data_IF_307179240040
#
_entry.id   IF_307179240040
#
_cell.length_a   1.000
_cell.length_b   1.000
_cell.length_c   1.000
_cell.angle_alpha   90.00
_cell.angle_beta   90.00
_cell.angle_gamma   90.00
#
_symmetry.space_group_name_H-M   'P 1'
#
loop_
_entity.id
_entity.type
_entity.pdbx_description
1 polymer ?
#
# COMPACT_ATOMS: atom_id res chain seq x y z
N UNK A 1 -6.72 -14.12 6.11
CA UNK A 1 -6.41 -15.23 4.15
C UNK A 1 -4.92 -14.49 4.57
N UNK A 2 -4.22 -15.80 3.66
CA UNK A 2 -2.79 -15.85 3.68
C UNK A 2 -2.74 -15.31 1.98
N UNK A 3 -1.10 -14.74 2.30
CA UNK A 3 -0.36 -14.50 1.38
C UNK A 3 -0.57 -15.47 -0.13
N UNK A 4 -1.07 -15.07 -1.01
CA UNK A 4 -1.00 -15.70 -2.62
C UNK A 4 0.10 -15.67 -3.25
N UNK A 5 0.62 -16.15 -4.13
CA UNK A 5 1.82 -16.58 -5.37
C UNK A 5 1.23 -15.14 -6.27
N UNK A 6 0.25 -15.00 -6.76
CA UNK A 6 -0.26 -14.36 -7.53
C UNK A 6 -0.34 -12.71 -7.03
N UNK A 7 -0.16 -12.44 -5.77
CA UNK A 7 0.04 -11.06 -5.20
C UNK A 7 1.36 -10.22 -5.84
N UNK A 8 2.40 -11.50 -6.04
CA UNK A 8 3.24 -10.63 -6.38
C UNK A 8 3.64 -10.62 -7.94
N UNK A 9 3.40 -11.14 -8.82
CA UNK A 9 2.71 -10.81 -10.45
C UNK A 9 1.70 -9.29 -10.12
N UNK A 10 0.76 -9.25 -9.87
CA UNK A 10 -0.15 -8.32 -9.68
C UNK A 10 0.83 -6.75 -9.22
N UNK A 11 1.37 -7.13 -8.30
CA UNK A 11 2.25 -5.82 -7.54
C UNK A 11 3.29 -5.16 -8.48
N UNK A 12 3.58 -6.38 -8.94
CA UNK A 12 5.22 -6.30 -9.68
C UNK A 12 4.28 -5.04 -11.45
N UNK A 13 3.10 -5.63 -11.71
CA UNK A 13 2.28 -5.31 -12.94
C UNK A 13 2.09 -3.87 -12.29
N UNK A 14 1.70 -3.70 -10.94
CA UNK A 14 1.23 -2.22 -10.77
C UNK A 14 2.01 -1.19 -10.17
N UNK A 15 3.80 -1.49 -10.14
CA UNK A 15 5.03 -1.06 -10.04
C UNK A 15 5.34 -0.47 -11.54
N UNK A 16 5.05 -1.38 -12.49
CA UNK A 16 5.55 -1.12 -14.08
C UNK A 16 4.59 0.06 -14.82
N UNK A 17 3.65 0.61 -13.53
CA UNK A 17 3.17 2.23 -14.00
C UNK A 17 3.43 3.11 -13.31
N UNK A 18 4.12 3.16 -12.28
CA UNK A 18 5.34 4.20 -11.64
C UNK A 18 5.49 5.59 -12.49
N UNK A 19 5.25 6.47 -11.93
CA UNK A 19 5.42 7.82 -13.06
C UNK A 19 6.82 8.50 -11.86
N UNK A 20 7.83 8.28 -12.45
CA UNK A 20 8.81 8.48 -11.37
C UNK A 20 10.32 9.06 -12.27
N UNK A 21 10.24 10.03 -12.86
CA UNK A 21 11.28 10.51 -13.40
C UNK A 21 12.15 11.59 -12.77
N UNK A 22 11.95 11.40 -11.84
CA UNK A 22 13.23 12.04 -10.86
C UNK A 22 13.58 11.24 -10.05
N UNK A 23 13.14 10.40 -9.34
CA UNK A 23 13.65 9.44 -8.26
C UNK A 23 14.17 8.14 -8.54
N UNK A 24 13.64 8.23 -10.23
CA UNK A 24 13.58 6.25 -10.73
C UNK A 24 13.65 5.14 -9.53
N UNK A 25 12.50 5.55 -8.50
CA UNK A 25 13.00 4.14 -7.41
C UNK A 25 11.03 3.86 -7.76
N UNK A 26 10.82 2.96 -8.57
CA UNK A 26 9.31 2.48 -8.69
C UNK A 26 8.85 1.62 -7.13
N UNK A 27 7.62 1.99 -7.28
CA UNK A 27 7.11 1.34 -6.01
C UNK A 27 5.43 0.91 -6.59
N UNK A 28 5.30 -0.24 -6.43
CA UNK A 28 3.93 -0.75 -6.48
C UNK A 28 3.35 -1.13 -5.37
N UNK A 29 1.65 -1.28 -5.49
CA UNK A 29 0.84 -1.27 -4.25
C UNK A 29 -0.50 -2.51 -5.30
N UNK A 30 -0.86 -3.54 -4.86
CA UNK A 30 -1.95 -4.38 -5.30
C UNK A 30 -2.84 -4.61 -3.55
N UNK A 31 -3.81 -3.79 -3.59
CA UNK A 31 -4.89 -3.48 -2.74
C UNK A 31 -6.36 -4.87 -2.92
N UNK A 32 -6.54 -5.23 -2.16
CA UNK A 32 -8.10 -6.52 -2.23
C UNK A 32 -8.59 -6.34 -1.58
N UNK A 33 -9.63 -6.37 -1.76
CA UNK A 33 -11.39 -5.62 -0.78
C UNK A 33 -11.99 -7.18 -0.51
N UNK A 34 -12.74 -7.02 0.54
CA UNK A 34 -13.07 -8.33 1.01
C UNK A 34 -14.09 -8.92 0.32
N UNK A 35 -14.80 -8.08 -0.73
CA UNK A 35 -15.71 -8.69 -1.57
C UNK A 35 -15.16 -9.28 -2.75
N UNK A 36 -13.66 -9.40 -3.02
CA UNK A 36 -13.23 -10.06 -4.13
C UNK A 36 -12.72 -9.22 -5.16
N UNK A 37 -12.61 -7.81 -5.35
CA UNK A 37 -11.86 -6.47 -5.93
C UNK A 37 -10.60 -6.35 -6.12
N UNK A 38 -10.00 -5.53 -6.61
CA UNK A 38 -8.90 -5.63 -6.60
C UNK A 38 -8.37 -3.73 -7.02
N UNK A 39 -7.39 -3.04 -6.64
CA UNK A 39 -6.94 -2.31 -7.04
C UNK A 39 -5.44 -2.00 -6.98
N UNK A 40 -5.08 -0.93 -8.32
CA UNK A 40 -3.47 -1.51 -8.47
C UNK A 40 -3.38 -0.04 -8.08
N UNK A 41 -1.80 0.59 -7.53
CA UNK A 41 -1.62 1.79 -6.81
C UNK A 41 -0.12 1.68 -7.51
N UNK A 42 0.35 2.63 -8.00
CA UNK A 42 1.63 3.26 -8.19
C UNK A 42 1.89 4.20 -7.92
N UNK A 43 3.94 4.59 -7.61
CA UNK A 43 4.20 6.06 -6.92
C UNK A 43 3.87 7.24 -8.48
N UNK A 44 4.19 8.19 -7.86
CA UNK A 44 3.35 9.95 -8.87
C UNK A 44 4.11 10.14 -8.38
N UNK A 45 5.15 10.96 -9.14
CA UNK A 45 6.35 12.47 -8.74
C UNK A 45 5.57 13.04 -9.08
N UNK A 46 5.92 14.63 -9.16
CA UNK A 46 6.10 15.80 -9.44
C UNK A 46 6.80 17.02 -9.11
N UNK A 47 7.34 17.44 -9.84
CA UNK A 47 8.38 18.62 -9.94
C UNK A 47 8.03 19.40 -8.60
N UNK A 48 6.58 19.32 -8.05
CA UNK A 48 6.42 19.81 -6.87
C UNK A 48 6.55 18.93 -5.77
N UNK A 49 7.82 18.39 -5.07
CA UNK A 49 7.95 17.36 -4.69
C UNK A 49 6.28 16.71 -3.40
N UNK A 50 6.33 17.82 -2.87
CA UNK A 50 4.76 17.61 -1.91
C UNK A 50 3.56 17.36 -2.45
N UNK A 51 3.34 17.41 -3.72
CA UNK A 51 2.66 16.44 -4.46
C UNK A 51 2.39 15.10 -4.62
N UNK A 52 3.90 14.53 -5.01
CA UNK A 52 4.09 13.55 -5.00
C UNK A 52 3.15 12.13 -4.26
N UNK A 53 2.57 11.35 -4.76
CA UNK A 53 1.79 10.18 -4.23
C UNK A 53 2.58 8.97 -3.88
N UNK A 54 2.17 8.26 -2.98
CA UNK A 54 3.22 7.17 -2.63
C UNK A 54 2.03 5.44 -3.27
N UNK A 55 2.57 4.61 -3.55
CA UNK A 55 1.68 3.75 -4.43
C UNK A 55 0.66 3.15 -3.39
N UNK A 56 0.77 3.10 -2.10
CA UNK A 56 0.10 2.58 -1.22
C UNK A 56 -1.49 3.20 -1.02
N UNK A 57 -1.16 4.36 -0.89
CA UNK A 57 -2.15 5.87 -1.15
C UNK A 57 -3.18 6.03 -2.49
N UNK A 58 -2.13 6.10 -3.41
CA UNK A 58 -2.69 5.75 -4.87
C UNK A 58 -3.60 4.80 -4.83
N UNK A 59 -3.60 3.62 -4.30
CA UNK A 59 -4.58 2.32 -4.30
C UNK A 59 -5.73 2.48 -3.51
N UNK A 60 -5.26 3.38 -2.23
CA UNK A 60 -6.58 3.47 -1.16
C UNK A 60 -7.65 4.34 -1.93
N UNK A 61 -6.99 5.61 -2.24
CA UNK A 61 -7.95 7.04 -2.42
C UNK A 61 -8.57 6.49 -3.39
N UNK A 62 -7.80 5.72 -4.67
CA UNK A 62 -8.59 4.89 -5.42
C UNK A 62 -10.23 3.79 -5.19
N UNK A 63 -9.85 3.17 -4.37
CA UNK A 63 -10.77 2.50 -4.02
C UNK A 63 -12.04 3.24 -3.23
N UNK A 64 -11.40 4.32 -2.49
CA UNK A 64 -12.56 5.30 -1.63
C UNK A 64 -13.58 6.00 -2.58
N UNK A 65 -12.70 6.31 -3.95
CA UNK A 65 -13.33 7.27 -4.83
C UNK A 65 -14.55 6.39 -5.53
N UNK A 66 -13.80 5.19 -5.35
CA UNK A 66 -15.09 4.19 -6.23
C UNK A 66 -16.29 4.08 -5.18
N UNK A 67 -16.37 4.11 -4.06
CA UNK A 67 -17.61 3.68 -3.20
C UNK A 67 -17.01 2.89 -1.90
N UNK A 68 -16.02 2.37 -2.02
CA UNK A 68 -15.02 1.85 -1.22
C UNK A 68 -15.10 2.31 0.04
N UNK A 69 -15.64 1.55 1.56
CA UNK A 69 -15.35 2.40 2.92
C UNK A 69 -14.22 2.09 3.84
N UNK A 70 -13.71 2.89 4.95
CA UNK A 70 -12.68 1.81 6.13
C UNK A 70 -13.20 0.72 6.20
N UNK A 71 -12.56 -0.56 6.08
CA UNK A 71 -12.75 -1.72 7.11
C UNK A 71 -13.00 -2.85 6.03
N UNK A 72 -13.22 -1.90 4.00
CA UNK A 72 -13.65 -3.30 3.30
C UNK A 72 -12.50 -3.76 2.62
N UNK A 73 -11.35 -3.48 3.52
CA UNK A 73 -9.97 -3.76 2.52
C UNK A 73 -9.25 -5.24 3.39
N UNK A 74 -9.03 -6.06 2.75
CA UNK A 74 -8.50 -7.64 3.08
C UNK A 74 -7.01 -7.61 3.46
N UNK A 75 -5.93 -7.04 2.27
CA UNK A 75 -5.02 -6.90 2.52
C UNK A 75 -4.44 -5.99 1.22
N UNK A 76 -3.20 -5.48 1.77
CA UNK A 76 -2.63 -5.10 0.80
C UNK A 76 -0.62 -5.49 0.75
N UNK A 77 -0.55 -5.41 -1.13
CA UNK A 77 0.90 -5.68 -0.95
C UNK A 77 1.86 -5.15 -1.46
N UNK A 78 2.75 -4.79 -1.33
CA UNK A 78 4.02 -3.50 -1.91
C UNK A 78 5.22 -4.08 -2.62
N UNK A 79 5.48 -3.26 -3.54
CA UNK A 79 6.57 -4.03 -4.31
C UNK A 79 7.90 -3.42 -4.55
N UNK A 80 9.14 -2.93 -4.09
CA UNK A 80 10.10 -2.11 -4.77
C UNK A 80 11.21 -2.86 -5.10
N UNK A 81 12.65 -2.60 -6.13
CA UNK A 81 13.60 -2.92 -6.22
C UNK A 81 14.36 -2.99 -5.19
N UNK A 82 14.30 -3.56 -4.02
CA UNK A 82 15.94 -3.16 -3.50
C UNK A 82 16.16 -4.59 -2.92
N UNK A 83 17.14 -4.82 -2.24
CA UNK A 83 17.59 -6.31 -1.81
C UNK A 83 16.70 -7.30 -0.52
N UNK A 84 16.21 -6.42 -0.06
CA UNK A 84 15.08 -6.61 1.39
C UNK A 84 14.20 -5.50 1.25
N UNK A 85 12.69 -6.47 1.44
CA UNK A 85 11.82 -5.25 1.02
C UNK A 85 11.54 -4.13 1.65
N UNK A 86 10.96 -3.11 1.66
CA UNK A 86 11.19 -2.21 2.38
C UNK A 86 9.56 -1.56 3.12
N UNK A 87 9.58 -1.00 3.81
CA UNK A 87 8.24 -0.92 5.01
C UNK A 87 7.44 0.64 4.12
N UNK A 88 6.37 0.68 4.33
CA UNK A 88 5.59 1.66 4.03
C UNK A 88 6.30 2.95 5.02
N UNK A 89 6.25 4.13 4.15
CA UNK A 89 6.74 5.50 5.13
C UNK A 89 5.81 5.68 5.80
N UNK A 90 5.67 6.80 6.67
CA UNK A 90 5.13 7.09 8.19
C UNK A 90 3.69 7.68 7.64
N UNK A 91 4.01 8.27 6.49
CA UNK A 91 2.82 9.12 5.76
C UNK A 91 1.41 8.25 5.20
N UNK A 92 1.83 7.38 4.61
CA UNK A 92 1.24 5.79 4.40
C UNK A 92 0.48 4.86 5.41
N UNK A 93 1.56 5.05 6.23
CA UNK A 93 0.95 3.99 7.48
C UNK A 93 -0.14 4.78 8.33
N UNK A 94 -0.05 6.36 8.44
CA UNK A 94 -1.24 7.12 9.11
C UNK A 94 -2.14 6.77 8.41
N UNK A 95 -2.40 6.52 6.75
CA UNK A 95 -3.31 6.41 5.60
C UNK A 95 -4.00 4.94 6.05
N UNK A 96 -3.26 4.23 6.28
CA UNK A 96 -3.36 2.65 6.29
C UNK A 96 -4.22 2.81 7.92
N UNK A 97 -3.71 2.92 8.76
CA UNK A 97 -4.60 3.50 9.83
C UNK A 97 -5.83 4.14 9.84
N UNK A 98 -6.16 5.07 9.24
CA UNK A 98 -7.41 5.48 9.22
C UNK A 98 -8.47 4.66 8.04
N UNK A 99 -8.02 3.81 7.30
CA UNK A 99 -8.62 3.05 6.31
C UNK A 99 -8.90 1.71 6.46
N UNK A 100 -8.02 0.94 7.12
CA UNK A 100 -8.17 -0.23 7.20
C UNK A 100 -7.75 -0.92 8.87
N UNK A 101 -8.61 -1.98 8.90
CA UNK A 101 -8.65 -2.64 10.12
C UNK A 101 -6.88 -2.82 11.06
N UNK A 102 -7.05 -2.84 11.75
CA UNK A 102 -5.46 -2.88 12.65
C UNK A 102 -4.76 -4.46 12.30
N UNK A 103 -5.30 -5.29 12.38
CA UNK A 103 -5.34 -6.28 11.85
C UNK A 103 -5.09 -6.77 10.38
N UNK A 104 -5.56 -6.21 9.46
CA UNK A 104 -5.18 -5.94 8.04
C UNK A 104 -3.20 -6.46 7.50
N UNK A 105 -3.45 -7.55 7.41
CA UNK A 105 -2.00 -7.82 6.54
C UNK A 105 -1.54 -6.79 5.47
N UNK A 106 -0.48 -6.48 5.91
CA UNK A 106 0.74 -5.75 4.90
C UNK A 106 1.42 -7.05 4.01
N UNK A 107 2.36 -6.61 3.35
CA UNK A 107 3.04 -7.84 2.63
C UNK A 107 3.96 -7.01 2.13
N UNK A 108 4.84 -7.03 2.30
CA UNK A 108 6.21 -6.11 1.85
C UNK A 108 7.21 -7.32 1.14
N UNK A 109 6.91 -6.82 -0.51
CA UNK A 109 7.97 -7.27 -1.17
C UNK A 109 9.25 -6.75 -1.58
N UNK A 110 10.04 -7.41 -2.67
CA UNK A 110 11.16 -6.94 -2.97
C UNK A 110 11.30 -7.94 -4.88
N UNK A 111 12.22 -6.90 -5.39
CA UNK A 111 12.39 -7.66 -6.94
C UNK A 111 12.61 -9.28 -7.08
N UNK A 112 13.50 -9.94 -6.01
CA UNK A 112 13.12 -11.28 -6.13
C UNK A 112 12.11 -12.09 -5.40
N UNK A 113 11.01 -11.39 -5.20
CA UNK A 113 9.64 -11.87 -4.89
C UNK A 113 9.44 -12.26 -3.10
N UNK A 114 10.95 -11.87 -2.02
CA UNK A 114 11.28 -12.21 -0.60
C UNK A 114 9.63 -11.48 -0.22
N UNK A 115 9.14 -12.02 1.03
CA UNK A 115 8.30 -11.29 1.41
C UNK A 115 8.55 -11.18 2.91
N UNK A 116 7.90 -10.03 3.51
CA UNK A 116 7.54 -9.80 4.50
C UNK A 116 6.17 -9.51 5.10
N UNK A 117 5.87 -10.41 6.02
CA UNK A 117 4.33 -9.78 6.35
C UNK A 117 4.77 -8.75 8.21
N UNK A 118 3.61 -8.33 7.57
CA UNK A 118 3.22 -7.50 9.14
C UNK A 118 1.40 -6.80 8.93
N UNK A 119 0.99 -6.24 10.03
CA UNK A 119 -0.08 -5.70 10.13
C UNK A 119 -0.29 -4.08 10.43
N UNK A 120 -1.38 -3.26 9.79
CA UNK A 120 -1.46 -2.78 9.96
C UNK A 120 -1.15 -1.56 11.08
N UNK A 121 -1.43 -2.31 12.18
CA UNK A 121 -1.15 -1.66 13.84
C UNK A 121 0.29 -2.01 14.35
N UNK A 122 0.93 -3.39 13.78
CA UNK A 122 2.53 -3.38 13.99
C UNK A 122 3.31 -2.55 12.86
N UNK A 123 2.94 -1.76 12.27
CA UNK A 123 3.45 -0.65 11.26
C UNK A 123 3.04 0.89 11.95
N UNK A 124 2.31 0.49 12.68
CA UNK A 124 2.29 2.42 13.45
C UNK A 124 1.48 2.03 15.06
N UNK A 125 2.75 1.65 15.78
CA UNK A 125 1.88 1.21 17.27
C UNK A 125 1.17 2.59 17.65
N UNK A 126 0.06 2.22 18.34
CA UNK A 126 -0.37 3.58 19.69
C UNK A 126 -0.70 4.59 18.24
N UNK A 127 -0.92 4.36 17.29
CA UNK A 127 -1.54 5.71 16.09
C UNK A 127 -2.14 6.06 16.59
N UNK A 128 -2.33 7.82 15.76
CA UNK A 128 -3.08 8.55 15.76
C UNK A 128 -4.36 7.96 14.88
N UNK A 129 -5.92 8.44 15.48
CA UNK A 129 -6.98 7.97 15.15
C UNK A 129 -8.34 8.76 15.12
N UNK A 130 -8.98 8.23 14.55
CA UNK A 130 -10.98 9.05 14.83
C UNK A 130 -11.09 8.82 16.16
N UNK A 131 -10.76 7.95 16.91
CA UNK A 131 -11.13 7.65 18.15
C UNK A 131 -10.17 8.58 19.35
N UNK A 132 -9.25 9.71 18.81
CA UNK A 132 -8.68 10.16 19.59
C UNK A 132 -9.36 11.80 19.59
N UNK A 133 -9.86 11.81 18.32
CA UNK A 133 -10.86 13.27 18.09
C UNK A 133 -12.22 13.21 18.61
N UNK A 134 -13.13 12.18 19.16
CA UNK A 134 -14.12 11.93 19.97
C UNK A 134 -13.83 12.11 21.64
#
# INVERSE_FOLDING_TARGET
MAYQPHYFTEVREAQSRAYVPYSKFKVGAFLKTKDGQSFYGANVENAAYPMAICAERSSLVSAISQGYRPGDFESITITVDTDEPSSPCGACRQVLKELCDDDMPVYMTNQTGKVIESTVEQLLPLGFSGKDLN
#
